data_IF_629347656927
#
_entry.id   IF_629347656927
#
_cell.length_a   1.000
_cell.length_b   1.000
_cell.length_c   1.000
_cell.angle_alpha   90.00
_cell.angle_beta   90.00
_cell.angle_gamma   90.00
#
_symmetry.space_group_name_H-M   'P 1'
#
loop_
_entity.id
_entity.type
_entity.pdbx_description
1 polymer ?
#
# COMPACT_ATOMS: atom_id res chain seq x y z
N UNK A 1 16.46 -0.49 26.84
CA UNK A 1 16.98 -0.77 25.50
C UNK A 1 16.23 -0.22 24.64
N UNK A 2 16.73 0.65 23.94
CA UNK A 2 16.41 1.17 22.38
C UNK A 2 16.98 0.52 21.20
N UNK A 3 16.75 -0.27 20.89
CA UNK A 3 17.23 -0.68 19.56
C UNK A 3 16.82 1.10 18.10
N UNK A 4 17.75 1.65 17.96
CA UNK A 4 17.38 2.85 17.60
C UNK A 4 16.98 2.40 16.23
N UNK A 5 16.05 3.28 15.28
CA UNK A 5 15.10 3.04 14.02
C UNK A 5 16.83 3.11 13.49
N UNK A 6 16.22 2.58 11.86
CA UNK A 6 17.01 2.85 10.86
C UNK A 6 17.07 4.18 9.87
N UNK A 7 17.95 4.93 10.25
CA UNK A 7 18.04 6.52 9.98
C UNK A 7 18.69 6.48 8.51
N UNK A 8 17.86 7.71 8.06
CA UNK A 8 17.60 8.77 6.64
C UNK A 8 18.82 8.05 6.02
N UNK A 9 18.70 7.88 4.56
CA UNK A 9 19.88 7.69 4.05
C UNK A 9 19.90 8.63 3.40
N UNK A 10 20.59 9.75 3.82
CA UNK A 10 20.86 11.16 2.30
C UNK A 10 21.80 10.55 1.14
N UNK A 11 21.05 11.04 -0.14
CA UNK A 11 21.72 10.88 -1.06
C UNK A 11 22.54 12.10 -1.42
N UNK A 12 23.97 12.08 -1.43
CA UNK A 12 24.57 13.63 -1.42
C UNK A 12 24.23 14.34 -2.96
N UNK A 13 23.76 16.01 -2.75
CA UNK A 13 23.53 16.69 -3.99
C UNK A 13 22.09 16.64 -4.29
N UNK A 14 21.57 15.86 -4.37
CA UNK A 14 19.80 15.47 -4.31
C UNK A 14 18.93 16.34 -3.09
N UNK A 15 19.43 16.02 -1.86
CA UNK A 15 18.81 16.14 -0.42
C UNK A 15 19.29 17.50 0.23
N UNK A 16 19.83 18.69 -0.94
CA UNK A 16 19.96 19.76 -0.85
C UNK A 16 18.56 20.86 -1.33
N UNK A 17 18.00 20.15 -2.04
CA UNK A 17 16.71 20.73 -2.98
C UNK A 17 15.87 21.30 -1.68
N UNK A 18 15.28 22.38 -1.43
CA UNK A 18 14.26 22.85 -0.26
C UNK A 18 13.31 22.16 -1.19
N UNK A 19 12.17 21.45 0.08
CA UNK A 19 10.75 20.43 -0.36
C UNK A 19 10.80 19.39 -1.11
N UNK A 20 11.93 19.36 -2.04
CA UNK A 20 11.63 18.17 -3.11
C UNK A 20 12.76 17.11 -2.88
N UNK A 21 14.09 17.70 -2.20
CA UNK A 21 14.89 17.23 -1.73
C UNK A 21 14.68 15.88 -0.55
N UNK A 22 14.17 16.92 0.14
CA UNK A 22 13.93 15.93 1.85
C UNK A 22 12.46 15.05 1.63
N UNK A 23 11.51 15.68 0.47
CA UNK A 23 10.75 14.18 0.76
C UNK A 23 10.92 12.92 -0.42
N UNK A 24 11.90 13.15 -1.29
CA UNK A 24 12.67 12.00 -1.92
C UNK A 24 13.93 11.82 -1.29
N UNK A 25 14.64 12.34 -1.10
CA UNK A 25 15.87 11.90 -0.92
C UNK A 25 16.44 12.12 0.88
N UNK A 26 15.51 11.88 1.84
CA UNK A 26 16.33 12.00 3.14
C UNK A 26 14.83 11.38 3.54
N UNK A 27 15.08 10.21 2.98
CA UNK A 27 14.01 8.89 3.50
C UNK A 27 14.46 7.61 3.96
N UNK A 28 13.71 6.99 4.67
CA UNK A 28 13.74 5.31 5.28
C UNK A 28 14.22 4.83 4.31
N UNK A 29 14.92 3.37 4.35
CA UNK A 29 15.01 2.49 3.45
C UNK A 29 13.83 1.77 3.05
N UNK A 30 12.58 1.73 3.55
CA UNK A 30 10.97 1.41 3.16
C UNK A 30 10.90 1.71 2.22
N UNK A 31 10.83 3.60 2.51
CA UNK A 31 10.27 4.45 1.22
C UNK A 31 11.19 4.10 -0.08
N UNK A 32 12.38 3.78 -0.03
CA UNK A 32 13.17 3.36 -1.22
C UNK A 32 12.28 1.89 -2.00
N UNK A 33 12.32 1.31 -0.86
CA UNK A 33 12.08 0.17 -0.91
C UNK A 33 10.44 0.03 -1.44
N UNK A 34 8.97 0.79 -1.34
CA UNK A 34 7.67 1.42 -1.54
C UNK A 34 8.15 1.82 -3.08
N UNK A 35 8.57 2.54 -3.67
CA UNK A 35 8.85 2.97 -4.96
C UNK A 35 9.38 1.89 -5.91
N UNK A 36 10.66 1.10 -5.59
CA UNK A 36 10.72 0.42 -6.08
C UNK A 36 9.87 -0.97 -6.20
N UNK A 37 9.06 -1.69 -5.37
CA UNK A 37 7.60 -2.25 -5.22
C UNK A 37 6.73 -1.98 -6.20
N UNK A 38 6.27 -0.83 -6.37
CA UNK A 38 5.12 0.04 -6.56
C UNK A 38 5.54 -0.33 -8.56
N UNK A 39 6.73 0.37 -8.33
CA UNK A 39 7.29 0.33 -9.86
C UNK A 39 7.41 -1.31 -10.71
N UNK A 40 7.99 -2.32 -9.58
CA UNK A 40 8.35 -3.32 -10.12
C UNK A 40 7.27 -3.84 -10.33
N UNK A 41 5.85 -3.79 -9.19
CA UNK A 41 4.34 -4.58 -9.35
C UNK A 41 3.79 -4.15 -10.32
N UNK A 42 3.70 -2.77 -10.51
CA UNK A 42 3.36 -2.19 -12.10
C UNK A 42 4.04 -2.95 -13.74
N UNK A 43 4.99 -2.64 -13.77
CA UNK A 43 5.70 -3.38 -14.70
C UNK A 43 5.21 -4.78 -14.71
N UNK A 44 5.51 -5.77 -13.65
CA UNK A 44 5.93 -7.13 -13.44
C UNK A 44 4.04 -7.44 -13.91
N UNK A 45 3.09 -6.67 -13.64
CA UNK A 45 1.25 -7.19 -13.45
C UNK A 45 1.47 -6.78 -14.76
N UNK A 46 1.43 -5.83 -15.69
CA UNK A 46 0.89 -4.86 -16.79
C UNK A 46 1.77 -5.31 -17.89
N UNK A 47 3.24 -5.46 -17.82
CA UNK A 47 3.91 -5.23 -18.84
C UNK A 47 4.47 -6.74 -19.25
N UNK A 48 4.64 -7.75 -17.86
CA UNK A 48 5.26 -9.42 -18.38
C UNK A 48 4.37 -10.37 -18.80
N UNK A 49 4.77 -11.23 -19.17
CA UNK A 49 4.13 -12.80 -19.20
C UNK A 49 3.40 -13.07 -17.75
N UNK A 50 4.16 -13.20 -17.33
CA UNK A 50 3.59 -13.33 -15.43
C UNK A 50 2.43 -12.33 -15.18
N UNK A 51 2.27 -11.43 -15.78
CA UNK A 51 1.37 -10.41 -14.86
C UNK A 51 0.06 -10.77 -15.88
N UNK A 52 0.31 -10.78 -17.06
CA UNK A 52 -0.84 -11.27 -17.77
C UNK A 52 -1.79 -12.65 -17.36
N UNK A 53 -1.04 -13.66 -16.94
CA UNK A 53 -1.16 -14.67 -16.53
C UNK A 53 -1.92 -14.87 -15.80
N UNK A 54 -1.28 -14.17 -14.28
CA UNK A 54 -1.79 -13.67 -13.02
C UNK A 54 -3.31 -12.96 -12.74
N UNK A 55 -3.32 -12.21 -14.04
CA UNK A 55 -4.76 -11.58 -14.20
C UNK A 55 -5.72 -12.24 -14.54
N UNK A 56 -4.96 -13.52 -15.67
CA UNK A 56 -6.58 -14.34 -16.20
C UNK A 56 -6.85 -15.56 -15.27
N UNK A 57 -5.88 -15.95 -14.31
CA UNK A 57 -5.88 -16.75 -12.80
C UNK A 57 -7.40 -16.11 -12.45
N UNK A 58 -7.09 -14.85 -12.34
CA UNK A 58 -7.79 -14.18 -11.12
C UNK A 58 -9.29 -13.83 -11.76
N UNK A 59 -9.40 -13.52 -12.88
CA UNK A 59 -11.04 -13.31 -13.76
C UNK A 59 -11.56 -14.79 -14.11
N UNK A 60 -10.65 -15.85 -14.97
CA UNK A 60 -11.20 -16.93 -15.26
C UNK A 60 -10.35 -18.06 -15.24
N UNK A 61 -9.98 -18.59 -13.72
CA UNK A 61 -9.10 -19.68 -13.40
C UNK A 61 -9.33 -20.83 -14.36
N UNK A 62 -10.52 -21.44 -14.63
CA UNK A 62 -11.01 -23.13 -15.59
C UNK A 62 -10.31 -22.59 -17.04
N UNK A 63 -10.76 -21.19 -17.47
CA UNK A 63 -10.40 -20.76 -19.01
C UNK A 63 -8.28 -20.92 -18.82
N UNK A 64 -8.10 -20.35 -18.02
CA UNK A 64 -6.57 -20.43 -17.89
C UNK A 64 -5.89 -21.61 -17.44
N UNK A 65 -6.56 -22.42 -17.06
CA UNK A 65 -5.69 -24.11 -16.75
C UNK A 65 -5.56 -24.89 -18.60
N UNK A 66 -7.45 -24.14 -19.28
CA UNK A 66 -7.37 -25.06 -20.50
C UNK A 66 -6.68 -24.54 -21.71
N UNK A 67 -5.47 -23.54 -21.57
CA UNK A 67 -4.38 -23.07 -21.96
C UNK A 67 -3.18 -23.58 -21.52
N UNK A 68 -3.13 -24.25 -20.82
CA UNK A 68 -2.11 -24.91 -19.81
C UNK A 68 -1.44 -23.95 -18.98
N UNK A 69 -1.98 -22.97 -18.26
CA UNK A 69 -1.29 -22.10 -17.43
C UNK A 69 -1.22 -23.06 -15.78
N UNK A 70 -0.40 -23.55 -15.33
CA UNK A 70 -0.67 -24.05 -13.98
C UNK A 70 -1.23 -23.15 -12.84
N UNK A 71 -2.59 -22.94 -12.52
CA UNK A 71 -3.72 -21.87 -11.88
C UNK A 71 -2.90 -21.96 -10.61
N UNK A 72 -2.70 -23.08 -9.73
CA UNK A 72 -2.64 -23.75 -8.38
C UNK A 72 -1.30 -22.95 -8.36
N UNK A 73 0.12 -23.40 -8.83
CA UNK A 73 1.46 -22.78 -8.92
C UNK A 73 1.30 -21.42 -9.35
N UNK A 74 0.51 -20.75 -10.07
CA UNK A 74 0.88 -19.19 -10.38
C UNK A 74 -0.26 -18.49 -9.15
N UNK A 75 -1.24 -18.89 -8.51
CA UNK A 75 -1.80 -17.92 -7.13
C UNK A 75 -0.73 -18.35 -6.00
N UNK A 76 -0.42 -19.86 -6.04
CA UNK A 76 1.13 -19.98 -4.75
C UNK A 76 1.74 -18.91 -4.42
N UNK A 77 2.57 -18.74 -5.71
CA UNK A 77 3.26 -17.93 -6.17
C UNK A 77 3.01 -16.25 -5.61
N UNK A 78 1.42 -16.01 -6.40
CA UNK A 78 1.01 -14.45 -5.79
C UNK A 78 0.80 -14.12 -4.55
N UNK A 79 0.41 -15.00 -4.03
CA UNK A 79 0.31 -15.40 -2.56
C UNK A 79 1.26 -14.99 -1.56
N UNK A 80 2.23 -15.89 -1.78
CA UNK A 80 3.70 -15.92 -1.35
C UNK A 80 4.67 -14.03 -1.69
N UNK A 81 4.57 -13.92 -2.89
CA UNK A 81 4.74 -12.38 -3.43
C UNK A 81 3.79 -11.36 -2.56
N UNK A 82 2.63 -11.58 -2.45
CA UNK A 82 1.47 -10.57 -1.71
C UNK A 82 1.85 -10.83 0.04
N UNK A 83 2.47 -11.87 -0.02
CA UNK A 83 2.70 -11.77 1.58
C UNK A 83 4.16 -11.26 2.35
N UNK A 84 5.37 -11.43 1.14
CA UNK A 84 6.65 -10.70 1.09
C UNK A 84 6.12 -9.08 1.19
N UNK A 85 5.72 -8.76 0.26
CA UNK A 85 5.07 -7.42 -0.13
C UNK A 85 4.26 -6.16 1.64
N UNK A 86 3.69 -7.74 2.18
CA UNK A 86 2.67 -7.02 3.03
C UNK A 86 3.91 -7.21 4.44
N UNK A 87 4.54 -8.36 4.60
CA UNK A 87 5.89 -8.52 5.56
C UNK A 87 7.03 -7.04 5.33
N UNK A 88 7.30 -6.89 4.74
CA UNK A 88 8.03 -5.55 3.95
C UNK A 88 7.29 -4.30 4.53
N UNK A 89 6.02 -4.32 4.75
CA UNK A 89 5.19 -3.16 5.05
C UNK A 89 5.10 -3.05 6.29
N UNK A 90 4.96 -4.08 6.57
CA UNK A 90 4.96 -4.58 8.84
C UNK A 90 5.96 -4.21 9.66
N UNK A 91 7.43 -4.61 8.88
CA UNK A 91 8.75 -3.99 9.15
C UNK A 91 8.97 -2.63 9.50
N UNK A 92 8.29 -2.00 8.31
CA UNK A 92 8.29 -0.70 8.47
C UNK A 92 7.97 0.17 10.18
N UNK A 93 6.64 -0.47 10.80
CA UNK A 93 6.47 0.05 11.92
C UNK A 93 7.33 -0.36 12.99
N UNK A 94 8.28 -1.29 12.99
CA UNK A 94 9.14 -1.92 13.99
C UNK A 94 10.47 -1.14 13.82
N UNK A 95 10.80 -1.31 12.44
CA UNK A 95 12.08 -0.69 12.10
C UNK A 95 12.31 0.73 11.38
N UNK A 96 11.38 1.71 10.63
CA UNK A 96 11.08 2.38 10.41
C UNK A 96 10.47 3.60 11.20
N UNK A 97 9.74 3.04 12.09
CA UNK A 97 8.82 4.47 12.41
C UNK A 97 9.12 4.41 14.35
N UNK A 98 8.98 3.34 15.71
CA UNK A 98 9.00 3.61 16.38
C UNK A 98 10.75 2.96 17.02
N UNK A 99 11.29 1.84 16.55
CA UNK A 99 12.30 0.99 16.78
C UNK A 99 11.83 0.56 18.01
N UNK A 100 10.64 0.21 18.53
CA UNK A 100 9.78 -1.19 19.24
C UNK A 100 8.71 -1.17 19.10
N UNK A 101 8.28 -2.88 19.28
CA UNK A 101 7.47 -3.37 18.89
C UNK A 101 6.65 -3.58 19.90
N UNK A 102 5.64 -2.75 19.70
CA UNK A 102 4.56 -2.29 21.02
C UNK A 102 3.24 -2.98 20.82
N UNK A 103 2.41 -3.21 21.52
CA UNK A 103 1.10 -4.20 21.32
C UNK A 103 0.19 -3.06 20.54
N UNK A 104 -0.90 -3.32 19.44
CA UNK A 104 -1.44 -2.50 18.54
C UNK A 104 -0.98 -1.64 17.81
N UNK A 105 0.75 -1.55 17.41
CA UNK A 105 1.27 -0.74 17.02
C UNK A 105 0.37 -0.33 15.35
N UNK A 106 0.04 -1.49 14.76
CA UNK A 106 -0.38 -1.44 13.59
C UNK A 106 -1.84 -0.05 13.48
N UNK A 107 -2.31 -0.02 14.26
CA UNK A 107 -3.60 0.72 15.00
C UNK A 107 -4.78 0.65 13.41
N UNK A 108 -4.86 -0.79 13.46
CA UNK A 108 -5.86 -0.72 12.30
C UNK A 108 -5.65 -0.64 10.82
N UNK A 109 -4.49 0.30 10.54
CA UNK A 109 -3.52 0.71 9.21
C UNK A 109 -3.73 -0.66 8.09
N UNK A 110 -4.04 -1.90 8.95
CA UNK A 110 -4.08 -3.15 7.32
C UNK A 110 -5.54 -2.42 7.01
N UNK A 111 -6.46 -2.16 7.65
CA UNK A 111 -7.95 -2.06 7.07
C UNK A 111 -7.74 -0.71 5.78
N UNK A 112 -6.76 0.51 5.76
CA UNK A 112 -7.18 1.43 5.40
C UNK A 112 -6.13 1.15 3.96
N UNK A 113 -4.93 0.06 4.16
CA UNK A 113 -4.52 -0.43 3.15
C UNK A 113 -5.50 -1.22 2.16
N UNK A 114 -6.48 -1.80 2.54
CA UNK A 114 -7.30 -2.38 1.90
C UNK A 114 -8.37 -1.54 1.32
N UNK A 115 -8.68 -0.81 1.93
CA UNK A 115 -9.14 0.55 1.31
C UNK A 115 -8.76 1.12 0.19
N UNK A 116 -7.63 1.67 0.69
CA UNK A 116 -6.19 2.34 -0.69
C UNK A 116 -6.47 1.04 -1.88
N UNK A 117 -6.51 0.44 -1.40
CA UNK A 117 -6.20 -0.82 -3.03
C UNK A 117 -7.44 -1.19 -3.89
N UNK A 118 -8.87 -0.82 -2.93
CA UNK A 118 -10.29 -0.53 -3.59
C UNK A 118 -10.44 0.62 -4.54
N UNK A 119 -9.78 1.59 -3.55
CA UNK A 119 -9.81 2.93 -4.43
C UNK A 119 -8.80 3.55 -5.31
N UNK A 120 -7.59 2.56 -5.23
CA UNK A 120 -6.90 2.60 -6.17
C UNK A 120 -7.05 1.33 -7.94
N UNK A 121 -8.54 0.95 -7.79
CA UNK A 121 -8.62 0.56 -8.70
C UNK A 121 -8.22 -1.20 -9.32
N UNK A 122 -7.29 -1.73 -7.75
CA UNK A 122 -6.29 -3.10 -8.33
C UNK A 122 -5.26 -2.37 -8.95
N UNK A 123 -4.85 -1.01 -8.91
CA UNK A 123 -3.82 -0.83 -10.02
C UNK A 123 -2.46 0.03 -8.99
N UNK A 124 -1.62 -0.76 -9.04
CA UNK A 124 -0.69 -0.70 -7.40
C UNK A 124 -0.05 0.95 -7.51
N UNK A 125 -0.20 2.12 -8.86
CA UNK A 125 -0.26 3.23 -8.88
C UNK A 125 -1.63 3.83 -8.28
N UNK A 126 -2.60 3.23 -8.39
CA UNK A 126 -3.52 3.94 -7.72
C UNK A 126 -4.00 3.43 -6.22
N UNK A 127 -3.42 2.46 -5.48
CA UNK A 127 -3.63 2.57 -4.12
C UNK A 127 -2.45 3.14 -3.73
N UNK A 128 -1.19 3.44 -4.46
CA UNK A 128 -0.07 4.35 -3.66
C UNK A 128 -0.96 5.79 -3.68
N UNK A 129 -1.38 6.37 -4.61
CA UNK A 129 -2.20 7.36 -4.61
C UNK A 129 -2.94 7.72 -3.88
N UNK A 130 -3.82 6.36 -3.90
CA UNK A 130 -5.18 6.30 -2.42
C UNK A 130 -4.02 6.28 -0.87
N UNK A 131 -3.15 5.62 -1.02
CA UNK A 131 -2.36 5.91 0.30
C UNK A 131 -1.85 6.59 0.98
N UNK A 132 -1.29 7.66 -0.25
CA UNK A 132 -0.77 8.80 0.26
C UNK A 132 -2.03 10.14 0.37
N UNK A 133 -3.15 9.86 -0.03
CA UNK A 133 -4.29 10.53 0.33
C UNK A 133 -5.08 10.26 2.16
N UNK A 134 -4.84 9.33 2.15
CA UNK A 134 -5.17 8.57 3.79
C UNK A 134 -4.07 9.47 4.55
N UNK A 135 -2.57 9.18 4.01
CA UNK A 135 -1.64 9.17 4.75
C UNK A 135 -1.37 11.13 5.36
N UNK A 136 -1.83 11.94 4.13
CA UNK A 136 -2.31 13.22 4.16
C UNK A 136 -3.34 13.42 5.31
N UNK A 137 -3.99 12.76 5.36
CA UNK A 137 -5.32 13.02 6.22
C UNK A 137 -4.97 12.76 7.44
N UNK A 138 -4.17 11.12 8.10
CA UNK A 138 -3.50 11.15 9.33
C UNK A 138 -2.71 12.39 10.07
N UNK A 139 -1.92 12.82 8.58
CA UNK A 139 -1.03 13.64 9.54
C UNK A 139 -1.34 14.96 9.95
N UNK A 140 -2.44 15.37 8.79
CA UNK A 140 -3.33 16.05 9.17
C UNK A 140 -3.59 16.42 10.46
N UNK A 141 -4.28 15.37 10.85
CA UNK A 141 -5.21 15.37 11.63
C UNK A 141 -4.23 15.23 13.36
N UNK A 142 -2.86 14.86 12.94
CA UNK A 142 -2.51 14.28 13.89
C UNK A 142 -1.49 15.78 14.04
N UNK A 143 -1.06 16.45 13.52
CA UNK A 143 -0.38 18.08 13.49
C UNK A 143 -1.70 19.32 14.16
N UNK A 144 -3.26 19.29 13.79
CA UNK A 144 -3.70 19.70 14.50
C UNK A 144 -4.34 19.30 15.58
N UNK A 145 -4.62 17.98 15.95
CA UNK A 145 -4.26 17.93 16.95
C UNK A 145 -3.45 18.09 18.05
N UNK A 146 -2.02 18.54 17.67
CA UNK A 146 -0.71 19.19 18.64
C UNK A 146 -1.18 20.51 18.63
N UNK A 147 -1.58 21.01 17.66
CA UNK A 147 -1.88 22.65 17.65
C UNK A 147 -2.53 23.79 18.61
N UNK A 148 -3.78 22.66 19.43
CA UNK A 148 -4.66 23.32 20.63
C UNK A 148 -5.46 23.84 19.55
N UNK A 149 -5.68 23.92 18.37
CA UNK A 149 -6.64 24.51 17.59
C UNK A 149 -8.07 24.95 17.89
N UNK A 150 -8.21 24.50 18.96
CA UNK A 150 -10.01 25.00 19.73
C UNK A 150 -10.69 24.36 19.19
N UNK A 151 -10.60 23.34 17.85
CA UNK A 151 -11.18 22.25 17.37
C UNK A 151 -11.36 21.15 18.28
N UNK A 152 -12.83 20.38 18.42
CA UNK A 152 -12.72 19.03 19.05
C UNK A 152 -12.12 18.07 18.67
N UNK A 153 -11.71 17.31 19.85
CA UNK A 153 -10.72 16.35 19.01
C UNK A 153 -11.77 15.39 18.23
N UNK A 154 -12.70 15.12 18.39
CA UNK A 154 -13.92 14.41 17.66
C UNK A 154 -13.94 14.74 16.32
N UNK A 155 -14.09 16.07 15.66
CA UNK A 155 -13.91 16.65 14.77
C UNK A 155 -12.37 16.17 13.64
N UNK A 156 -11.55 16.42 14.62
CA UNK A 156 -10.17 16.39 14.02
C UNK A 156 -9.74 14.60 14.20
N UNK A 157 -10.79 13.65 14.57
CA UNK A 157 -10.89 12.08 14.70
C UNK A 157 -11.55 11.55 13.23
N UNK A 158 -12.68 12.48 13.36
CA UNK A 158 -13.29 12.27 11.87
C UNK A 158 -12.65 12.54 10.45
N UNK A 159 -11.88 13.70 10.52
CA UNK A 159 -10.86 14.02 9.09
C UNK A 159 -10.97 13.28 8.00
N UNK A 160 -9.92 11.52 8.53
CA UNK A 160 -9.88 10.92 7.90
C UNK A 160 -10.81 10.47 6.78
N UNK A 161 -12.07 10.18 7.82
CA UNK A 161 -13.14 9.34 7.16
C UNK A 161 -13.60 10.28 6.27
N UNK A 162 -13.84 11.76 6.86
CA UNK A 162 -14.34 13.06 5.59
C UNK A 162 -13.40 12.82 4.23
N UNK A 163 -12.03 12.55 4.43
CA UNK A 163 -11.49 12.34 2.95
C UNK A 163 -11.83 11.37 2.65
N UNK A 164 -11.92 9.90 3.13
CA UNK A 164 -12.41 9.17 2.29
C UNK A 164 -13.60 8.79 1.67
N UNK A 165 -14.31 9.89 2.12
CA UNK A 165 -16.06 9.95 1.56
C UNK A 165 -16.05 11.16 0.29
N UNK A 166 -14.67 11.82 0.34
CA UNK A 166 -14.84 12.73 -0.55
C UNK A 166 -14.39 12.06 -1.62
N UNK A 167 -13.05 11.14 -1.61
CA UNK A 167 -12.32 10.56 -2.36
C UNK A 167 -12.85 9.39 -3.23
N UNK A 168 -13.68 8.87 -2.40
CA UNK A 168 -14.89 7.83 -2.91
C UNK A 168 -16.24 8.08 -3.99
N UNK A 169 -16.74 9.38 -3.73
CA UNK A 169 -17.86 10.31 -3.83
C UNK A 169 -17.27 10.77 -4.95
N UNK A 170 -16.30 11.35 -5.21
CA UNK A 170 -16.00 12.35 -6.05
C UNK A 170 -14.95 11.51 -7.31
N UNK A 171 -14.24 10.72 -6.82
CA UNK A 171 -12.75 9.98 -7.59
C UNK A 171 -12.96 8.76 -7.93
N UNK A 172 -13.61 8.26 -7.59
CA UNK A 172 -13.71 6.71 -7.47
C UNK A 172 -14.91 6.45 -8.35
N UNK A 173 -14.40 5.93 -9.89
CA UNK A 173 -15.42 5.28 -10.42
C UNK A 173 -15.26 3.52 -10.10
N UNK A 174 -15.91 2.99 -10.93
CA UNK A 174 -16.61 1.62 -10.71
C UNK A 174 -15.21 0.99 -10.28
N UNK A 175 -15.01 0.65 -9.32
CA UNK A 175 -13.59 -1.06 -8.36
C UNK A 175 -14.41 -2.28 -9.12
N UNK A 176 -14.08 -3.04 -9.79
CA UNK A 176 -14.41 -4.44 -9.96
C UNK A 176 -13.50 -5.07 -9.77
N UNK A 177 -13.40 -5.98 -8.52
CA UNK A 177 -12.73 -6.82 -8.04
C UNK A 177 -12.80 -8.32 -9.68
N UNK A 178 -10.91 -9.10 -9.16
CA UNK A 178 -11.22 -10.23 -9.99
C UNK A 178 -12.70 -11.09 -9.64
N UNK A 179 -12.77 -11.67 -10.81
CA UNK A 179 -14.12 -12.16 -10.41
C UNK A 179 -14.16 -13.63 -9.38
N UNK A 180 -13.01 -14.50 -9.22
CA UNK A 180 -12.21 -15.41 -8.68
C UNK A 180 -11.55 -15.02 -7.61
N UNK A 181 -11.46 -13.64 -6.98
CA UNK A 181 -10.81 -13.32 -6.18
C UNK A 181 -11.51 -13.80 -4.56
N UNK A 182 -10.55 -14.85 -3.92
CA UNK A 182 -11.18 -15.34 -2.47
C UNK A 182 -11.85 -16.96 -3.00
N UNK A 183 -12.22 -16.96 -4.07
CA UNK A 183 -12.84 -18.23 -4.67
C UNK A 183 -11.53 -19.50 -4.14
N UNK A 184 -11.90 -20.94 -3.52
CA UNK A 184 -11.11 -21.71 -3.89
C UNK A 184 -10.67 -22.03 -5.56
N UNK A 185 -10.10 -22.53 -6.40
CA UNK A 185 -9.53 -23.28 -7.22
C UNK A 185 -10.07 -24.97 -6.94
N UNK A 186 -10.75 -25.65 -7.60
CA UNK A 186 -10.47 -27.10 -7.27
C UNK A 186 -10.36 -27.78 -9.36
N UNK A 187 -9.08 -28.43 -9.44
CA UNK A 187 -9.03 -28.96 -10.43
C UNK A 187 -9.70 -30.00 -11.19
N UNK A 188 -10.44 -30.18 -11.83
CA UNK A 188 -11.39 -31.24 -12.61
C UNK A 188 -10.13 -32.36 -13.41
#
# INVERSE_FOLDING_TARGET
NNPGVLRPIKIPVLGDLPVLGRIFFDQNIFIYGLWIIVAAMTYGLFKTRWGLRSRAVGEHPKAADTLGIDVIRTRYRNVVLGGFIAGFGGAYFTLGSVGSFNENMTAGRGFIGLAAMIFGRWHPVGALAAAIVFGFADSLQAKLSILDSGIPSEFLLMAPYVVTIIVVAGVVGAARPPAADGQPYIKE
#
